data_IF_666823886976
#
_entry.id   IF_666823886976
#
_cell.length_a   1.000
_cell.length_b   1.000
_cell.length_c   1.000
_cell.angle_alpha   90.00
_cell.angle_beta   90.00
_cell.angle_gamma   90.00
#
_symmetry.space_group_name_H-M   'P 1'
#
loop_
_entity.id
_entity.type
_entity.pdbx_description
1 polymer ?
#
# COMPACT_ATOMS: atom_id res chain seq x y z
N UNK A 1 -4.06 -18.16 31.99
CA UNK A 1 -4.35 -17.09 31.28
C UNK A 1 -5.62 -16.82 30.65
N UNK A 2 -5.00 -16.70 29.42
CA UNK A 2 -6.32 -16.64 28.28
C UNK A 2 -7.51 -17.64 28.66
N UNK A 3 -7.07 -18.92 28.61
CA UNK A 3 -8.33 -19.46 28.32
C UNK A 3 -9.40 -19.31 29.60
N UNK A 4 -8.23 -19.12 30.92
CA UNK A 4 -8.96 -18.73 32.25
C UNK A 4 -10.20 -17.21 31.70
N UNK A 5 -9.63 -16.58 31.13
CA UNK A 5 -10.62 -14.87 30.84
C UNK A 5 -11.71 -15.39 30.14
N UNK A 6 -11.29 -15.65 29.28
CA UNK A 6 -12.52 -16.41 27.95
C UNK A 6 -13.68 -16.92 28.80
N UNK A 7 -13.51 -17.87 30.04
CA UNK A 7 -14.65 -18.78 30.60
C UNK A 7 -14.92 -17.81 31.83
N UNK A 8 -14.17 -16.70 32.19
CA UNK A 8 -15.03 -15.70 33.43
C UNK A 8 -15.88 -14.99 33.02
N UNK A 9 -17.26 -14.50 33.93
CA UNK A 9 -17.79 -14.09 33.21
C UNK A 9 -17.48 -12.23 33.42
N UNK A 10 -17.88 -11.70 32.26
CA UNK A 10 -17.47 -10.08 32.76
C UNK A 10 -18.14 -9.52 33.92
N UNK A 11 -17.38 -8.81 34.35
CA UNK A 11 -17.93 -7.88 35.77
C UNK A 11 -18.05 -8.98 37.08
N UNK A 12 -17.86 -10.16 37.23
CA UNK A 12 -17.48 -10.86 38.42
C UNK A 12 -16.54 -10.63 39.14
N UNK A 13 -16.63 -11.12 40.28
CA UNK A 13 -15.41 -10.96 41.21
C UNK A 13 -13.80 -12.26 41.01
N UNK A 14 -14.32 -12.47 40.15
CA UNK A 14 -13.04 -13.67 39.53
C UNK A 14 -12.78 -12.91 38.21
N UNK A 15 -13.65 -11.92 37.92
CA UNK A 15 -13.06 -11.15 36.29
C UNK A 15 -12.41 -10.15 36.85
N UNK A 16 -12.78 -8.81 38.07
CA UNK A 16 -11.95 -7.97 38.65
C UNK A 16 -11.01 -8.73 39.51
N UNK A 17 -10.59 -9.30 40.19
CA UNK A 17 -9.43 -10.21 40.67
C UNK A 17 -8.30 -10.67 39.69
N UNK A 18 -8.99 -11.31 37.79
CA UNK A 18 -7.82 -11.66 37.29
C UNK A 18 -7.34 -9.42 36.62
N UNK A 19 -8.48 -9.46 36.78
CA UNK A 19 -7.80 -7.46 35.94
C UNK A 19 -7.02 -6.98 36.84
N UNK A 20 -6.71 -7.05 37.99
CA UNK A 20 -6.08 -6.39 39.33
C UNK A 20 -4.47 -7.17 39.44
N UNK A 21 -4.62 -8.80 38.97
CA UNK A 21 -3.53 -9.38 39.08
C UNK A 21 -2.62 -9.35 38.02
N UNK A 22 -3.31 -8.48 36.82
CA UNK A 22 -2.34 -8.13 35.21
C UNK A 22 -2.17 -6.80 35.47
N UNK A 23 -2.95 -5.80 36.18
CA UNK A 23 -1.99 -4.79 36.17
C UNK A 23 -1.48 -4.68 37.47
N UNK A 24 -1.79 -5.14 38.39
CA UNK A 24 -0.90 -5.51 39.83
C UNK A 24 0.50 -5.63 39.61
N UNK A 25 1.10 -6.09 38.47
CA UNK A 25 2.53 -6.22 37.88
C UNK A 25 2.96 -5.12 37.69
N UNK A 26 3.67 -4.52 38.74
CA UNK A 26 4.60 -2.70 39.14
C UNK A 26 5.77 -3.27 37.94
N UNK A 27 7.05 -4.00 37.37
CA UNK A 27 7.60 -3.66 36.36
C UNK A 27 6.73 -3.90 35.18
N UNK A 28 5.56 -4.48 34.75
CA UNK A 28 5.01 -5.20 33.65
C UNK A 28 5.76 -5.81 32.82
N UNK A 29 6.39 -6.78 33.48
CA UNK A 29 6.93 -7.66 32.72
C UNK A 29 5.93 -8.66 31.80
N UNK A 30 5.00 -9.04 32.96
CA UNK A 30 3.65 -9.86 32.66
C UNK A 30 3.45 -9.49 31.06
N UNK A 31 2.44 -7.98 31.20
CA UNK A 31 2.35 -7.67 30.06
C UNK A 31 2.94 -7.53 28.57
N UNK A 32 4.22 -7.03 28.50
CA UNK A 32 5.27 -7.05 27.76
C UNK A 32 5.62 -8.59 26.91
N UNK A 33 5.70 -9.69 27.94
CA UNK A 33 5.88 -10.71 27.28
C UNK A 33 4.43 -11.48 26.66
N UNK A 34 3.60 -11.22 27.43
CA UNK A 34 2.33 -11.84 26.96
C UNK A 34 1.70 -11.15 25.23
N UNK A 35 2.97 -9.58 24.76
CA UNK A 35 2.30 -9.15 24.15
C UNK A 35 2.98 -9.88 22.90
N UNK A 36 4.33 -10.65 22.58
CA UNK A 36 4.81 -11.37 21.67
C UNK A 36 4.13 -13.01 21.81
N UNK A 37 3.34 -13.28 22.27
CA UNK A 37 2.64 -14.57 22.03
C UNK A 37 1.10 -14.67 20.91
N UNK A 38 0.56 -15.71 20.56
CA UNK A 38 -0.86 -15.41 20.13
C UNK A 38 -1.74 -15.08 21.33
N UNK A 39 -1.85 -16.20 22.42
CA UNK A 39 -2.47 -16.00 23.17
C UNK A 39 -2.48 -14.91 24.25
N UNK A 40 -1.33 -14.73 24.40
CA UNK A 40 -0.99 -13.52 24.96
C UNK A 40 -1.58 -11.86 24.73
N UNK A 41 -1.27 -11.66 23.19
CA UNK A 41 -1.80 -10.78 22.44
C UNK A 41 -3.56 -10.40 22.46
N UNK A 42 -4.01 -11.90 22.18
CA UNK A 42 -4.93 -11.75 22.09
C UNK A 42 -5.75 -11.50 23.52
N UNK A 43 -5.69 -12.18 24.40
CA UNK A 43 -6.04 -11.95 25.81
C UNK A 43 -5.47 -9.89 26.00
N UNK A 44 -4.67 -9.56 25.98
CA UNK A 44 -4.46 -8.16 26.01
C UNK A 44 -5.41 -7.10 25.00
N UNK A 45 -5.69 -7.33 23.94
CA UNK A 45 -6.46 -6.75 23.03
C UNK A 45 -7.82 -6.96 24.34
N UNK A 46 -8.37 -8.01 24.50
CA UNK A 46 -9.86 -8.13 25.09
C UNK A 46 -9.53 -7.72 26.54
N UNK A 47 -8.24 -7.36 27.01
CA UNK A 47 -8.73 -6.17 28.30
C UNK A 47 -8.53 -5.08 27.86
N UNK A 48 -7.93 -4.51 27.29
CA UNK A 48 -7.97 -3.21 26.24
C UNK A 48 -9.71 -3.21 25.96
N UNK A 49 -10.07 -4.23 25.29
CA UNK A 49 -11.51 -3.63 24.80
C UNK A 49 -12.52 -3.58 26.23
N UNK A 50 -12.46 -4.31 26.81
CA UNK A 50 -13.56 -4.81 28.22
C UNK A 50 -12.99 -3.67 29.30
N UNK A 51 -11.75 -2.93 29.34
CA UNK A 51 -11.13 -1.96 30.42
C UNK A 51 -12.05 -0.65 30.69
N UNK A 52 -11.95 -0.28 31.84
CA UNK A 52 -12.35 1.14 32.05
C UNK A 52 -11.64 2.59 31.55
N UNK A 53 -11.59 3.63 31.33
CA UNK A 53 -10.81 4.78 30.80
C UNK A 53 -9.31 4.60 31.64
N UNK A 54 -9.70 4.19 32.95
CA UNK A 54 -8.53 3.77 34.18
C UNK A 54 -7.56 2.66 33.56
N UNK A 55 -8.44 1.58 33.57
CA UNK A 55 -7.45 0.55 33.27
C UNK A 55 -6.76 0.72 31.60
N UNK A 56 -7.20 1.17 30.63
CA UNK A 56 -6.42 1.29 29.45
C UNK A 56 -5.72 2.03 29.90
N UNK A 57 -5.34 2.77 30.47
CA UNK A 57 -4.50 3.97 30.42
C UNK A 57 -3.08 3.34 31.62
N UNK A 58 -3.17 2.39 32.24
CA UNK A 58 -3.10 1.57 33.31
C UNK A 58 -2.01 0.38 32.22
N UNK A 59 -2.94 0.00 31.58
CA UNK A 59 -2.45 -1.52 30.61
C UNK A 59 -1.63 -0.88 29.53
N UNK A 60 -1.85 0.53 29.24
CA UNK A 60 -0.98 0.70 27.94
C UNK A 60 0.44 1.51 28.20
N UNK A 61 0.41 1.91 29.89
CA UNK A 61 1.78 2.59 30.44
C UNK A 61 2.86 1.39 30.13
N UNK A 62 2.63 -0.21 30.56
CA UNK A 62 3.84 -1.05 30.39
C UNK A 62 4.53 -1.40 29.08
N UNK A 63 4.08 -0.30 28.01
CA UNK A 63 4.38 -1.01 26.81
C UNK A 63 4.98 0.30 26.04
N UNK A 64 5.27 1.61 27.31
CA UNK A 64 6.07 2.06 26.35
C UNK A 64 7.80 2.19 26.11
N UNK A 65 8.63 2.34 25.28
CA UNK A 65 9.55 2.42 25.03
C UNK A 65 9.75 0.43 23.79
N UNK A 66 8.38 -0.35 23.75
CA UNK A 66 8.31 -1.04 23.00
C UNK A 66 7.43 -1.01 22.03
N UNK A 67 6.93 0.13 21.80
CA UNK A 67 5.69 -0.19 20.27
C UNK A 67 6.57 0.12 19.35
N UNK A 68 7.51 0.26 19.09
CA UNK A 68 8.56 0.28 17.76
C UNK A 68 8.83 -1.15 17.30
N UNK A 69 9.38 -2.10 18.43
CA UNK A 69 9.46 -3.31 18.74
C UNK A 69 8.12 -3.89 18.04
N UNK A 70 7.07 -3.71 19.06
CA UNK A 70 5.78 -4.48 18.93
C UNK A 70 4.78 -3.96 17.44
N UNK A 71 5.10 -3.01 16.82
CA UNK A 71 4.87 -2.52 15.31
C UNK A 71 4.92 -3.64 14.35
N UNK A 72 6.22 -4.54 14.06
CA UNK A 72 6.50 -5.27 13.41
C UNK A 72 6.60 -7.12 13.55
N UNK A 73 5.84 -7.27 15.40
CA UNK A 73 5.92 -8.30 15.45
C UNK A 73 4.37 -9.27 14.98
N UNK A 74 4.53 -10.56 15.16
CA UNK A 74 3.36 -10.90 14.28
C UNK A 74 1.81 -11.29 15.11
N UNK A 75 1.82 -10.61 16.71
CA UNK A 75 1.04 -10.73 17.57
C UNK A 75 1.10 -9.36 18.59
N UNK A 76 2.19 -8.70 18.54
CA UNK A 76 2.58 -7.58 19.44
C UNK A 76 1.16 -6.35 18.82
N UNK A 77 1.57 -6.26 17.07
CA UNK A 77 1.27 -5.25 16.26
C UNK A 77 -0.49 -5.19 16.32
N UNK A 78 -1.36 -6.10 17.13
CA UNK A 78 -2.83 -5.89 17.26
C UNK A 78 -3.42 -5.65 18.44
N UNK A 79 -2.63 -5.58 19.07
CA UNK A 79 -2.31 -4.70 20.74
C UNK A 79 -2.37 -2.90 20.11
N UNK A 80 -1.00 -2.65 19.43
CA UNK A 80 -1.25 -1.01 19.03
C UNK A 80 -2.65 -0.85 18.17
N UNK A 81 -3.14 -1.57 17.28
CA UNK A 81 -4.45 -1.41 16.48
C UNK A 81 -5.33 -1.21 17.30
N UNK A 82 -5.84 -2.56 18.36
CA UNK A 82 -6.50 -2.15 19.40
C UNK A 82 -6.53 -0.87 20.21
N UNK A 83 -5.27 -0.58 20.57
CA UNK A 83 -4.96 0.42 21.69
C UNK A 83 -5.96 1.49 20.77
N UNK A 84 -5.39 1.62 19.57
CA UNK A 84 -6.09 2.87 18.73
C UNK A 84 -7.57 3.04 18.52
N UNK A 85 -7.81 1.50 18.88
CA UNK A 85 -9.56 1.71 18.59
C UNK A 85 -10.45 1.27 19.70
N UNK A 86 -9.91 1.54 20.99
CA UNK A 86 -10.74 1.62 21.93
C UNK A 86 -10.44 2.34 23.21
N UNK A 87 -8.81 3.09 22.96
CA UNK A 87 -8.57 4.38 23.93
C UNK A 87 -9.75 5.45 23.12
N UNK A 88 -10.28 6.40 24.17
CA UNK A 88 -10.96 7.54 23.75
C UNK A 88 -10.45 9.12 23.74
N UNK A 89 -9.05 8.75 24.92
CA UNK A 89 -8.10 9.81 24.78
C UNK A 89 -7.43 9.82 23.77
N UNK A 90 -7.37 10.02 22.91
CA UNK A 90 -6.52 9.84 21.65
C UNK A 90 -5.38 10.84 21.19
N UNK A 91 -5.68 11.67 22.26
CA UNK A 91 -3.96 12.82 22.38
C UNK A 91 -3.21 11.83 23.42
N UNK A 92 -3.80 11.31 24.49
CA UNK A 92 -2.90 10.63 25.09
C UNK A 92 -2.14 9.29 24.63
N UNK A 93 -3.01 8.17 23.78
CA UNK A 93 -2.55 7.26 22.78
C UNK A 93 -1.77 8.05 21.48
N UNK A 94 -2.07 9.14 20.60
CA UNK A 94 -0.97 9.86 19.94
C UNK A 94 0.65 9.84 20.48
N UNK A 95 0.26 10.97 21.60
CA UNK A 95 1.66 10.84 22.03
C UNK A 95 2.40 9.58 22.64
N UNK A 96 1.32 8.96 23.31
CA UNK A 96 2.50 7.35 23.56
C UNK A 96 3.26 6.64 22.50
N UNK A 97 2.30 6.14 20.99
CA UNK A 97 2.57 5.38 20.19
C UNK A 97 3.20 6.05 19.51
N UNK A 98 2.74 7.39 18.53
CA UNK A 98 3.37 7.62 17.04
C UNK A 98 4.79 8.06 17.19
N UNK A 99 5.22 9.11 18.43
CA UNK A 99 6.95 9.16 17.82
C UNK A 99 7.79 8.00 18.43
N UNK A 100 7.52 6.98 19.19
CA UNK A 100 8.03 5.62 19.29
C UNK A 100 8.11 4.81 17.76
N UNK A 101 7.27 5.19 17.32
CA UNK A 101 6.62 4.17 15.32
C UNK A 101 7.44 4.97 14.54
N UNK A 102 7.27 6.03 14.23
CA UNK A 102 7.41 7.39 13.48
C UNK A 102 8.49 8.17 13.60
N UNK A 103 9.30 8.24 14.70
CA UNK A 103 10.09 9.18 15.06
C UNK A 103 9.91 10.22 15.42
N UNK A 104 10.97 11.35 16.33
CA UNK A 104 10.29 12.86 15.78
C UNK A 104 11.28 13.59 14.54
N UNK A 105 11.88 13.35 14.13
CA UNK A 105 12.62 13.41 12.96
C UNK A 105 11.84 13.19 11.20
N UNK A 106 12.00 13.55 10.39
CA UNK A 106 11.74 13.19 9.02
C UNK A 106 12.37 11.79 8.23
N UNK A 107 13.96 12.07 9.20
CA UNK A 107 14.78 10.69 9.20
C UNK A 107 14.34 9.48 9.58
N UNK A 108 14.15 9.56 10.47
CA UNK A 108 13.23 8.95 11.64
C UNK A 108 11.74 8.18 10.68
N UNK A 109 11.36 8.98 10.91
CA UNK A 109 9.90 8.95 9.55
C UNK A 109 10.24 7.60 8.56
N UNK A 110 11.28 8.46 8.27
CA UNK A 110 11.53 7.36 6.71
C UNK A 110 12.39 6.07 7.04
N UNK A 111 12.94 5.49 8.01
CA UNK A 111 13.48 4.91 8.80
C UNK A 111 12.26 3.96 8.97
N UNK A 112 11.35 4.58 9.52
CA UNK A 112 9.93 3.55 10.23
C UNK A 112 9.21 3.75 8.65
N UNK A 113 9.77 4.06 7.94
CA UNK A 113 8.59 3.87 6.58
C UNK A 113 9.39 3.02 5.70
N UNK A 114 10.54 2.66 5.50
CA UNK A 114 11.46 1.67 4.88
C UNK A 114 11.25 0.24 5.42
N UNK A 115 11.04 0.53 6.65
CA UNK A 115 11.16 -1.08 7.75
C UNK A 115 9.41 -1.34 7.63
N UNK A 116 8.61 -0.70 7.64
CA UNK A 116 7.42 -0.81 7.28
C UNK A 116 6.85 -1.42 5.98
N UNK A 117 7.37 -0.98 4.70
CA UNK A 117 7.35 -1.27 3.15
C UNK A 117 8.05 -2.88 2.82
N UNK A 118 8.90 -3.47 3.90
CA UNK A 118 9.70 -4.78 4.37
C UNK A 118 8.82 -5.42 5.34
N UNK A 119 7.94 -5.11 6.10
CA UNK A 119 7.19 -5.78 7.08
C UNK A 119 5.98 -5.95 7.03
N UNK A 120 5.05 -6.63 7.08
CA UNK A 120 3.43 -6.55 6.69
C UNK A 120 3.00 -6.25 7.80
N UNK A 121 3.57 -6.53 9.28
CA UNK A 121 2.97 -6.64 10.40
C UNK A 121 3.12 -4.74 10.86
N UNK A 122 4.14 -4.32 10.37
CA UNK A 122 4.54 -2.86 10.55
C UNK A 122 4.17 -2.03 9.61
N UNK A 123 3.91 -2.50 8.05
CA UNK A 123 2.57 -1.51 7.03
C UNK A 123 1.77 -1.53 7.14
N UNK A 124 0.77 -2.65 8.33
CA UNK A 124 -0.79 -2.91 8.53
C UNK A 124 -0.94 -1.88 9.86
N UNK A 125 0.18 -1.73 10.62
CA UNK A 125 0.32 -0.99 11.97
C UNK A 125 -0.17 0.49 11.42
N UNK A 126 0.80 0.79 10.11
CA UNK A 126 0.63 2.34 9.88
C UNK A 126 -0.77 2.53 9.00
N UNK A 127 -0.82 1.79 8.02
CA UNK A 127 -2.41 1.77 7.00
C UNK A 127 -3.57 1.49 7.71
N UNK A 128 -3.39 0.92 8.73
CA UNK A 128 -4.92 0.71 9.72
C UNK A 128 -5.65 1.75 9.66
N UNK A 129 -5.34 2.95 10.33
CA UNK A 129 -5.71 4.23 10.45
C UNK A 129 -6.22 4.97 9.37
N UNK A 130 -5.57 4.97 8.67
CA UNK A 130 -5.74 5.21 7.18
C UNK A 130 -6.51 4.82 6.06
N UNK A 131 -6.80 3.31 6.36
CA UNK A 131 -7.60 3.06 5.43
C UNK A 131 -8.43 1.74 6.23
N UNK A 132 -8.21 1.68 6.95
CA UNK A 132 -9.20 0.46 8.42
C UNK A 132 -9.03 -0.79 7.43
N UNK A 133 -10.06 -1.63 8.13
CA UNK A 133 -10.09 -3.05 8.04
C UNK A 133 -10.15 -3.38 6.33
N UNK A 134 -9.30 -3.33 5.53
CA UNK A 134 -9.58 -3.83 3.99
C UNK A 134 -8.42 -5.03 3.73
N UNK A 135 -8.72 -5.26 2.73
CA UNK A 135 -8.16 -6.40 2.92
C UNK A 135 -6.32 -6.33 2.12
N UNK A 136 -6.15 -5.12 1.22
CA UNK A 136 -4.82 -4.33 1.40
C UNK A 136 -4.18 -4.13 2.52
N UNK A 137 -4.43 -3.67 3.58
CA UNK A 137 -4.06 -3.89 4.93
C UNK A 137 -3.23 -5.18 5.50
N UNK A 138 -4.34 -6.19 5.78
CA UNK A 138 -4.88 -7.57 6.45
C UNK A 138 -4.65 -8.74 5.08
N UNK A 139 -3.78 -8.86 4.45
CA UNK A 139 -3.38 -9.63 3.58
C UNK A 139 -3.11 -11.46 4.39
N UNK A 140 -3.38 -12.24 3.45
CA UNK A 140 -3.08 -13.68 3.99
C UNK A 140 -3.31 -13.59 5.69
N UNK A 141 -1.84 -13.69 6.17
CA UNK A 141 -0.84 -14.01 7.35
C UNK A 141 -1.55 -13.46 8.51
N UNK A 142 -2.61 -11.66 7.83
CA UNK A 142 -2.92 -10.88 9.40
C UNK A 142 -4.05 -10.93 9.33
N UNK A 143 -4.62 -12.33 8.38
CA UNK A 143 -6.09 -12.92 9.01
C UNK A 143 -6.62 -12.82 10.56
N UNK A 144 -5.61 -13.73 11.25
CA UNK A 144 -5.98 -13.29 12.61
C UNK A 144 -6.30 -12.45 13.57
N UNK A 145 -5.46 -11.57 13.07
CA UNK A 145 -5.30 -10.07 13.81
C UNK A 145 -6.47 -9.08 13.59
N UNK A 146 -6.81 -10.24 12.72
CA UNK A 146 -8.39 -9.18 11.36
C UNK A 146 -9.56 -9.49 12.62
N UNK A 147 -9.48 -10.71 13.02
CA UNK A 147 -10.56 -11.74 13.58
C UNK A 147 -10.51 -10.98 15.13
N UNK A 148 -9.18 -10.78 15.07
CA UNK A 148 -9.58 -10.35 17.13
C UNK A 148 -10.31 -8.75 16.98
N UNK A 149 -9.81 -7.91 16.23
CA UNK A 149 -10.09 -6.51 15.51
C UNK A 149 -11.68 -6.71 15.80
N UNK A 150 -12.25 -7.38 15.07
CA UNK A 150 -13.59 -7.72 15.00
C UNK A 150 -14.47 -8.14 16.18
N UNK A 151 -13.82 -9.12 17.33
CA UNK A 151 -14.02 -9.53 18.37
C UNK A 151 -13.82 -8.06 19.01
N UNK A 152 -12.69 -7.37 19.57
CA UNK A 152 -12.88 -5.70 20.01
C UNK A 152 -13.83 -4.81 19.44
N UNK A 153 -14.19 -5.09 18.31
CA UNK A 153 -15.32 -3.82 17.52
C UNK A 153 -16.29 -4.21 17.81
N UNK A 154 -16.79 -5.74 18.29
CA UNK A 154 -17.91 -5.98 18.90
C UNK A 154 -18.26 -5.54 20.77
N UNK A 155 -17.09 -5.53 21.47
CA UNK A 155 -17.11 -5.22 22.75
C UNK A 155 -17.11 -3.59 23.09
N UNK A 156 -16.13 -3.11 22.12
CA UNK A 156 -16.24 -1.43 21.90
C UNK A 156 -17.25 -0.63 21.92
N UNK A 157 -18.36 -1.69 21.13
CA UNK A 157 -20.19 -0.81 21.27
C UNK A 157 -20.48 -0.38 22.47
N UNK A 158 -20.14 -1.14 23.63
CA UNK A 158 -20.82 -1.10 24.73
C UNK A 158 -19.99 -0.12 25.98
N UNK A 159 -18.74 0.00 25.56
CA UNK A 159 -17.45 -0.05 26.18
C UNK A 159 -16.76 1.47 25.92
N UNK A 160 -16.73 1.37 24.72
CA UNK A 160 -16.22 3.08 24.21
C UNK A 160 -17.40 4.18 24.15
N UNK A 161 -17.37 5.29 24.47
CA UNK A 161 -17.87 6.37 24.50
C UNK A 161 -17.66 7.07 23.64
N UNK A 162 -16.33 7.00 22.83
CA UNK A 162 -16.06 7.94 21.40
C UNK A 162 -16.53 7.37 20.41
N UNK A 163 -17.31 7.73 19.69
CA UNK A 163 -17.62 7.41 18.17
C UNK A 163 -15.86 6.21 17.40
N UNK A 164 -16.50 5.58 16.60
CA UNK A 164 -15.19 4.99 16.07
C UNK A 164 -14.71 5.78 15.29
N UNK A 165 -15.46 6.19 14.22
CA UNK A 165 -14.99 7.59 12.94
C UNK A 165 -13.85 8.51 13.43
N UNK A 166 -14.69 9.14 14.38
CA UNK A 166 -14.23 10.40 15.53
C UNK A 166 -12.75 10.32 15.87
N UNK A 167 -12.95 8.97 16.61
CA UNK A 167 -11.55 8.50 16.76
C UNK A 167 -10.27 8.44 16.34
N UNK A 168 -10.56 7.57 15.13
CA UNK A 168 -9.90 7.59 14.00
C UNK A 168 -9.45 8.92 12.80
N UNK A 169 -10.20 9.28 12.59
CA UNK A 169 -9.65 10.97 12.47
C UNK A 169 -9.20 11.82 13.18
N UNK A 170 -9.18 11.68 14.69
CA UNK A 170 -8.17 12.23 15.19
C UNK A 170 -6.81 11.95 15.40
N UNK A 171 -6.64 10.28 15.60
CA UNK A 171 -5.28 9.87 15.24
C UNK A 171 -4.72 9.83 13.78
N UNK A 172 -5.35 9.64 13.22
CA UNK A 172 -5.10 10.05 11.53
C UNK A 172 -4.71 11.24 11.37
N UNK A 173 -4.93 12.24 11.87
CA UNK A 173 -5.04 14.05 12.12
C UNK A 173 -3.44 14.23 12.65
N UNK A 174 -3.00 13.43 13.76
CA UNK A 174 -2.22 13.51 14.74
C UNK A 174 -1.15 12.54 13.98
N UNK A 175 -1.25 11.26 13.40
CA UNK A 175 0.19 11.24 12.81
C UNK A 175 0.71 11.43 11.27
N UNK A 176 -0.05 12.02 10.71
CA UNK A 176 -0.37 12.77 9.17
C UNK A 176 1.34 13.11 8.67
N UNK A 177 1.11 14.63 9.61
CA UNK A 177 2.70 15.00 9.51
C UNK A 177 3.83 14.25 8.90
N UNK A 178 4.24 13.62 9.99
CA UNK A 178 4.97 12.92 10.10
C UNK A 178 5.03 11.67 9.18
N UNK A 179 4.17 10.96 8.93
CA UNK A 179 3.75 10.43 7.76
C UNK A 179 4.22 10.85 6.17
N UNK A 180 4.08 12.17 6.13
CA UNK A 180 3.92 12.77 4.66
C UNK A 180 5.04 13.52 4.64
N UNK A 181 6.14 13.64 5.84
CA UNK A 181 7.93 14.19 5.90
C UNK A 181 8.05 12.58 5.68
N UNK A 182 7.99 11.48 6.37
CA UNK A 182 8.71 10.41 6.30
C UNK A 182 8.60 10.07 4.58
N UNK A 183 7.54 10.10 3.99
CA UNK A 183 7.61 9.88 2.36
C UNK A 183 8.22 11.18 1.41
N UNK A 184 8.25 12.12 1.91
CA UNK A 184 9.54 13.19 1.51
C UNK A 184 10.57 12.65 1.60
N UNK A 185 11.12 12.33 2.66
CA UNK A 185 12.72 11.59 2.72
C UNK A 185 13.06 10.66 2.23
N UNK A 186 12.01 9.42 2.17
CA UNK A 186 12.23 8.22 1.92
C UNK A 186 11.93 8.18 0.31
N UNK A 187 11.45 9.15 -0.21
CA UNK A 187 10.52 9.24 -1.63
C UNK A 187 11.53 8.07 -2.74
N UNK A 188 12.88 8.43 -2.67
CA UNK A 188 14.19 7.40 -3.45
C UNK A 188 13.83 6.25 -3.53
N UNK A 189 13.98 5.99 -2.20
CA UNK A 189 14.16 4.34 -1.52
C UNK A 189 12.33 3.86 -1.71
N UNK A 190 11.96 4.73 -1.49
CA UNK A 190 9.96 3.94 -1.49
C UNK A 190 9.64 3.38 -3.33
N UNK A 191 9.74 4.59 -3.92
CA UNK A 191 9.77 4.45 -5.19
C UNK A 191 10.00 2.95 -5.78
N UNK A 192 11.56 2.72 -5.40
CA UNK A 192 12.33 1.43 -5.90
C UNK A 192 11.68 0.45 -5.40
N UNK A 193 10.81 0.39 -4.11
CA UNK A 193 10.45 -0.81 -3.35
C UNK A 193 9.08 -0.86 -4.03
N UNK A 194 8.11 -2.47 -4.00
CA UNK A 194 7.07 -2.51 -4.47
C UNK A 194 5.79 -2.44 -3.55
N UNK A 195 6.15 -2.66 -2.41
CA UNK A 195 5.39 -2.24 -0.84
C UNK A 195 5.82 -0.98 -0.53
N UNK A 196 6.65 -0.38 -0.76
CA UNK A 196 6.94 1.31 -0.52
C UNK A 196 6.35 2.34 -1.56
N UNK A 197 6.01 1.98 -3.14
CA UNK A 197 5.29 2.34 -3.47
C UNK A 197 4.11 2.27 -3.33
N UNK A 198 3.69 1.12 -2.76
CA UNK A 198 1.95 1.15 -2.08
C UNK A 198 1.93 1.95 -1.23
N UNK A 199 3.02 1.47 0.00
CA UNK A 199 2.56 2.98 1.14
C UNK A 199 2.68 4.07 0.94
N UNK A 200 3.54 4.51 -0.01
CA UNK A 200 3.15 5.61 -0.70
C UNK A 200 1.91 6.46 -1.03
N UNK A 201 1.71 5.46 -2.37
CA UNK A 201 0.77 5.77 -2.60
C UNK A 201 -0.63 5.79 -1.34
N UNK A 202 -1.21 5.27 -0.57
CA UNK A 202 -1.63 4.91 0.55
C UNK A 202 -1.50 6.36 1.51
N UNK A 203 -0.47 6.35 2.23
CA UNK A 203 -0.30 7.65 2.78
C UNK A 203 -1.04 9.13 1.81
N UNK A 204 0.12 9.33 0.83
CA UNK A 204 -0.79 10.40 0.01
C UNK A 204 -2.41 10.08 -0.49
N UNK A 205 -2.79 9.28 -0.22
CA UNK A 205 -3.94 9.19 -0.72
C UNK A 205 -5.18 9.90 0.91
N UNK A 206 -4.52 9.01 2.02
CA UNK A 206 -5.70 9.09 3.25
C UNK A 206 -4.65 10.13 4.05
N UNK A 207 -3.28 10.11 4.08
CA UNK A 207 -3.09 11.57 5.00
C UNK A 207 -3.64 12.85 5.05
N UNK A 208 -3.58 13.66 6.29
CA UNK A 208 -4.63 14.98 6.42
C UNK A 208 -3.01 15.73 6.43
N UNK A 209 -2.96 16.81 5.57
CA UNK A 209 -2.29 17.79 5.68
C UNK A 209 -1.69 18.42 3.78
N UNK A 210 -1.27 19.35 4.12
CA UNK A 210 -0.06 19.64 2.83
C UNK A 210 0.62 18.47 2.53
N UNK A 211 0.65 18.12 1.08
CA UNK A 211 1.32 16.86 0.77
C UNK A 211 2.61 17.57 -0.42
N UNK A 212 2.39 19.04 -0.43
CA UNK A 212 3.14 19.46 -2.40
C UNK A 212 4.33 18.74 -1.71
N UNK A 213 5.59 19.06 -0.83
CA UNK A 213 6.61 18.78 -0.70
C UNK A 213 6.76 16.96 -1.11
N UNK A 214 5.97 16.38 -0.30
CA UNK A 214 5.99 14.74 -0.62
C UNK A 214 6.12 14.19 -2.09
N UNK A 215 4.82 14.73 -2.25
CA UNK A 215 4.47 14.76 -4.19
C UNK A 215 5.81 15.29 -4.84
N UNK A 216 6.14 16.30 -4.64
CA UNK A 216 7.44 16.92 -5.39
C UNK A 216 8.85 16.05 -5.30
N UNK A 217 8.91 15.28 -4.39
CA UNK A 217 10.18 14.45 -3.90
C UNK A 217 9.58 12.97 -4.64
N UNK A 218 8.81 12.18 -4.80
CA UNK A 218 8.11 11.57 -5.63
C UNK A 218 8.19 11.84 -7.05
N UNK A 219 8.35 13.04 -7.01
CA UNK A 219 8.13 13.87 -8.92
C UNK A 219 9.68 13.63 -9.30
N UNK A 220 10.64 13.96 -8.78
CA UNK A 220 12.06 14.08 -8.98
C UNK A 220 12.68 13.05 -9.23
N UNK A 221 12.33 11.83 -8.70
CA UNK A 221 12.38 10.60 -9.11
C UNK A 221 12.05 9.98 -10.69
N UNK A 222 11.59 10.56 -11.04
CA UNK A 222 10.45 10.58 -12.20
C UNK A 222 11.66 11.36 -13.59
N UNK A 223 12.70 12.47 -13.07
CA UNK A 223 13.63 13.23 -14.11
C UNK A 223 14.68 12.08 -14.49
N UNK A 224 14.93 12.61 -15.62
CA UNK A 224 15.86 11.70 -16.11
C UNK A 224 15.27 11.00 -17.49
N UNK A 225 16.43 10.33 -18.33
CA UNK A 225 15.72 9.73 -19.37
C UNK A 225 15.69 8.38 -19.10
N UNK A 226 14.42 7.94 -19.36
CA UNK A 226 13.95 6.72 -19.35
C UNK A 226 14.67 5.37 -19.82
N UNK A 227 15.47 6.05 -21.20
CA UNK A 227 16.18 4.86 -22.05
C UNK A 227 17.84 4.51 -21.80
N UNK A 228 18.14 5.41 -20.53
CA UNK A 228 19.23 5.13 -19.69
C UNK A 228 19.20 3.39 -19.01
N UNK A 229 19.93 2.56 -19.78
CA UNK A 229 19.67 1.21 -18.86
C UNK A 229 20.41 1.20 -17.35
N UNK A 230 19.57 0.37 -16.81
CA UNK A 230 19.93 0.21 -15.33
C UNK A 230 21.41 -0.09 -15.56
N UNK A 231 22.48 0.15 -14.79
CA UNK A 231 24.10 -0.67 -14.62
C UNK A 231 24.78 -0.25 -13.37
N UNK A 232 25.55 -1.03 -13.27
CA UNK A 232 27.20 -1.01 -12.42
C UNK A 232 27.51 0.12 -12.69
N UNK A 233 27.48 1.51 -12.45
CA UNK A 233 28.98 2.46 -12.37
C UNK A 233 30.06 2.18 -11.50
N UNK A 234 31.07 2.17 -11.92
CA UNK A 234 32.23 2.16 -11.79
C UNK A 234 33.05 3.07 -11.00
N UNK A 235 32.75 4.06 -9.69
CA UNK A 235 33.57 5.69 -10.00
C UNK A 235 35.42 4.88 -9.42
N UNK A 236 35.96 5.70 -9.91
CA UNK A 236 37.51 5.70 -9.39
C UNK A 236 38.14 4.93 -8.01
N UNK A 237 37.12 5.31 -7.34
CA UNK A 237 37.39 4.53 -5.79
C UNK A 237 36.70 3.15 -5.65
N UNK A 238 36.72 2.35 -6.53
CA UNK A 238 36.12 0.53 -6.43
C UNK A 238 34.78 0.82 -5.85
N UNK A 239 34.15 1.42 -5.39
CA UNK A 239 32.43 0.90 -4.87
C UNK A 239 31.46 1.13 -6.28
N UNK A 240 31.09 -0.44 -6.39
CA UNK A 240 30.16 -0.65 -7.04
C UNK A 240 28.90 0.04 -6.48
N UNK A 241 28.44 1.08 -7.43
CA UNK A 241 27.23 1.70 -7.17
C UNK A 241 26.25 1.06 -8.36
N UNK A 242 25.52 0.56 -7.94
CA UNK A 242 24.48 -0.08 -9.15
C UNK A 242 22.97 1.17 -8.58
N UNK A 243 23.10 1.56 -10.31
CA UNK A 243 21.99 2.38 -10.31
C UNK A 243 20.65 1.92 -10.06
N UNK A 244 19.62 1.87 -9.67
CA UNK A 244 18.35 1.60 -9.77
C UNK A 244 17.52 1.86 -11.81
N UNK A 245 17.06 1.21 -11.57
CA UNK A 245 15.99 1.50 -13.40
C UNK A 245 15.67 2.34 -13.08
N UNK A 246 15.29 3.41 -13.94
CA UNK A 246 14.72 4.38 -13.95
C UNK A 246 12.81 4.23 -13.73
N UNK A 247 11.95 4.80 -13.30
CA UNK A 247 11.13 4.44 -12.54
C UNK A 247 9.73 4.09 -13.56
N UNK A 248 9.65 5.07 -14.44
CA UNK A 248 9.08 4.63 -15.62
C UNK A 248 9.39 2.84 -15.89
N UNK A 249 10.29 2.16 -15.90
CA UNK A 249 10.93 1.28 -16.71
C UNK A 249 10.25 0.21 -15.72
N UNK A 250 9.57 0.49 -14.22
CA UNK A 250 9.27 -0.54 -13.06
C UNK A 250 8.23 -0.89 -12.94
N UNK A 251 7.32 -2.17 -12.73
CA UNK A 251 5.94 -1.71 -13.04
C UNK A 251 5.54 -1.19 -11.65
N UNK A 252 6.22 -1.19 -10.57
CA UNK A 252 5.26 -0.31 -9.43
C UNK A 252 5.72 1.12 -8.92
N UNK A 253 6.81 1.47 -9.80
CA UNK A 253 7.13 2.75 -10.00
C UNK A 253 5.87 3.37 -10.95
N UNK A 254 5.73 2.62 -12.26
CA UNK A 254 4.59 2.96 -13.11
C UNK A 254 3.18 3.08 -12.73
N UNK A 255 3.51 2.02 -12.14
CA UNK A 255 1.86 2.06 -10.94
C UNK A 255 1.58 3.40 -9.96
N UNK A 256 2.59 3.66 -8.98
CA UNK A 256 2.92 4.65 -8.09
C UNK A 256 2.47 5.82 -8.75
N UNK A 257 2.94 6.42 -9.68
CA UNK A 257 2.60 7.37 -10.67
C UNK A 257 1.32 7.70 -11.13
N UNK A 258 0.93 6.72 -11.85
CA UNK A 258 -0.39 6.58 -12.28
C UNK A 258 -1.27 7.04 -11.35
N UNK A 259 -0.79 6.03 -10.24
CA UNK A 259 -2.64 6.33 -8.96
C UNK A 259 -2.49 7.75 -8.23
N UNK A 260 -1.07 8.88 -8.39
CA UNK A 260 -0.97 9.91 -7.86
C UNK A 260 -1.65 10.42 -8.85
N UNK A 261 -1.39 10.33 -10.30
CA UNK A 261 -2.03 11.00 -11.26
C UNK A 261 -3.80 11.31 -11.48
N UNK A 262 -4.03 9.81 -11.23
CA UNK A 262 -5.61 9.59 -10.61
C UNK A 262 -6.03 10.32 -10.03
N UNK A 263 -4.99 10.24 -8.71
CA UNK A 263 -5.49 11.45 -7.91
C UNK A 263 -6.65 10.26 -6.64
N UNK A 264 -6.39 9.11 -6.55
CA UNK A 264 -7.76 8.73 -5.73
C UNK A 264 -7.46 7.32 -6.06
N UNK A 265 -8.96 6.53 -4.84
CA UNK A 265 -8.70 4.82 -4.93
C UNK A 265 -10.21 4.81 -5.48
N UNK A 266 -9.79 3.74 -6.62
CA UNK A 266 -10.80 3.25 -7.56
C UNK A 266 -11.69 2.40 -6.34
N UNK A 267 -13.11 3.20 -6.65
CA UNK A 267 -14.20 2.31 -6.12
C UNK A 267 -14.59 1.86 -7.38
N UNK A 268 -15.22 0.17 -6.73
CA UNK A 268 -15.60 -0.78 -7.57
C UNK A 268 -17.00 -0.46 -7.90
N UNK A 269 -17.72 0.05 -6.77
CA UNK A 269 -19.23 -0.28 -6.77
C UNK A 269 -19.83 1.05 -7.84
N UNK A 270 -19.07 2.87 -7.63
CA UNK A 270 -19.13 3.63 -8.27
C UNK A 270 -18.13 3.37 -9.77
N UNK A 271 -17.79 2.18 -10.46
CA UNK A 271 -17.18 2.45 -11.47
C UNK A 271 -15.81 3.13 -11.46
N UNK A 272 -15.26 4.14 -10.61
CA UNK A 272 -14.84 5.38 -10.94
C UNK A 272 -13.80 5.53 -9.99
N UNK A 273 -12.78 6.61 -10.01
CA UNK A 273 -11.71 6.87 -9.22
C UNK A 273 -12.55 7.87 -7.83
N UNK A 274 -12.47 7.60 -6.56
CA UNK A 274 -13.23 9.10 -5.92
C UNK A 274 -11.74 9.72 -5.61
N UNK A 275 -11.68 10.92 -6.21
CA UNK A 275 -10.53 11.57 -5.82
C UNK A 275 -10.22 12.34 -4.21
N UNK A 276 -8.73 12.44 -3.89
CA UNK A 276 -9.04 13.13 -3.08
C UNK A 276 -9.33 14.80 -2.74
N UNK A 277 -9.31 15.08 -1.35
CA UNK A 277 -9.70 16.41 -1.64
C UNK A 277 -8.82 17.05 -0.30
N UNK A 278 -8.25 18.48 -0.68
CA UNK A 278 -8.03 18.82 -2.07
C UNK A 278 -7.31 18.18 -3.23
N UNK A 279 -7.29 17.85 -4.50
CA UNK A 279 -6.69 17.45 -5.45
C UNK A 279 -4.81 17.39 -5.25
N UNK A 280 -4.82 16.06 -5.55
CA UNK A 280 -3.02 15.94 -5.19
C UNK A 280 -2.81 17.20 -6.39
N UNK A 281 -3.21 17.35 -7.84
CA UNK A 281 -2.34 18.21 -8.53
C UNK A 281 -1.10 17.61 -9.44
N UNK A 282 -0.88 16.27 -9.29
CA UNK A 282 0.16 15.54 -9.40
C UNK A 282 0.74 15.35 -11.28
N UNK A 283 -0.53 15.57 -11.84
CA UNK A 283 0.18 16.00 -13.01
C UNK A 283 1.25 17.29 -13.42
N UNK A 284 0.38 18.06 -13.31
CA UNK A 284 1.50 19.36 -13.09
C UNK A 284 2.69 19.72 -12.30
N UNK A 285 2.67 18.86 -11.35
CA UNK A 285 3.78 18.82 -10.40
C UNK A 285 5.09 17.94 -11.37
N UNK A 286 4.49 16.88 -11.98
CA UNK A 286 5.40 16.14 -12.99
C UNK A 286 5.56 15.98 -14.38
N UNK A 287 4.91 16.75 -15.25
CA UNK A 287 4.52 17.33 -16.17
C UNK A 287 6.47 17.68 -16.50
N UNK A 288 6.83 18.97 -15.65
CA UNK A 288 8.31 19.59 -16.14
C UNK A 288 8.97 19.27 -15.90
N UNK A 289 9.26 17.86 -15.40
CA UNK A 289 10.35 16.71 -14.90
C UNK A 289 10.35 15.83 -16.40
N UNK A 290 9.42 15.56 -16.86
CA UNK A 290 8.88 14.57 -17.79
C UNK A 290 9.24 15.04 -19.43
N UNK A 291 8.58 16.24 -19.45
CA UNK A 291 8.24 17.01 -20.84
C UNK A 291 9.36 16.29 -22.03
N UNK A 292 10.28 16.42 -21.86
CA UNK A 292 11.60 16.30 -23.17
C UNK A 292 11.38 14.68 -22.65
N UNK A 293 11.49 14.01 -22.39
CA UNK A 293 11.19 12.30 -22.41
C UNK A 293 10.02 12.23 -22.25
N UNK A 294 8.61 12.99 -23.05
CA UNK A 294 7.51 12.48 -22.65
C UNK A 294 7.45 11.23 -24.01
N UNK A 295 7.82 11.64 -24.75
CA UNK A 295 7.22 10.28 -26.12
C UNK A 295 8.62 8.93 -25.54
N UNK A 296 9.35 8.60 -24.99
CA UNK A 296 9.67 7.80 -24.36
C UNK A 296 9.21 7.27 -23.27
N UNK A 297 8.80 7.90 -22.27
CA UNK A 297 7.27 7.72 -21.67
C UNK A 297 5.97 6.41 -22.17
N UNK A 298 5.52 7.85 -23.47
CA UNK A 298 4.83 6.95 -24.01
C UNK A 298 4.72 5.80 -24.90
N UNK A 299 5.95 5.43 -25.57
CA UNK A 299 6.25 3.87 -25.63
C UNK A 299 6.63 3.34 -24.94
N UNK A 300 7.00 3.26 -23.90
CA UNK A 300 7.83 2.77 -22.61
C UNK A 300 6.41 1.72 -21.76
N UNK A 301 7.65 1.36 -20.68
CA UNK A 301 6.42 -0.30 -20.06
C UNK A 301 5.50 0.60 -19.45
N UNK A 302 5.54 2.14 -18.90
CA UNK A 302 4.34 3.41 -18.50
C UNK A 302 4.00 4.06 -18.81
N UNK A 303 3.43 3.80 -20.13
CA UNK A 303 2.86 4.16 -21.30
C UNK A 303 1.57 4.77 -20.29
N UNK A 304 0.88 3.96 -19.46
CA UNK A 304 -0.14 4.86 -19.25
C UNK A 304 -0.32 6.00 -18.31
N UNK A 305 0.85 6.18 -17.73
CA UNK A 305 1.05 7.43 -17.05
C UNK A 305 0.66 8.23 -17.72
N UNK A 306 1.02 8.80 -19.07
CA UNK A 306 1.35 9.70 -20.33
C UNK A 306 -0.28 9.62 -20.89
N UNK A 307 -0.94 8.75 -20.79
CA UNK A 307 -2.55 8.25 -20.76
C UNK A 307 -3.24 9.19 -19.90
N UNK A 308 -2.81 8.72 -18.55
CA UNK A 308 -3.70 9.47 -16.83
C UNK A 308 -3.17 10.56 -17.02
N UNK A 309 -2.58 11.67 -17.58
CA UNK A 309 -2.21 13.48 -17.60
C UNK A 309 -3.29 13.17 -18.72
N UNK A 310 -3.00 12.63 -19.71
CA UNK A 310 -4.29 13.03 -20.85
C UNK A 310 -5.93 13.21 -20.48
N UNK A 311 -5.69 12.17 -19.26
CA UNK A 311 -7.44 12.13 -18.92
C UNK A 311 -7.81 12.76 -17.63
N UNK A 312 -6.69 13.54 -17.03
CA UNK A 312 -6.79 14.04 -15.98
C UNK A 312 -7.59 15.61 -16.61
N UNK A 313 -8.40 16.04 -15.63
CA UNK A 313 -9.43 17.33 -15.87
C UNK A 313 -8.40 18.85 -15.13
N UNK A 314 -7.86 18.60 -14.57
CA UNK A 314 -7.03 19.59 -13.67
C UNK A 314 -5.34 19.67 -13.88
N UNK A 315 -4.68 18.94 -15.13
CA UNK A 315 -3.84 19.42 -15.76
C UNK A 315 -3.70 20.39 -16.74
N UNK A 316 -3.09 21.59 -16.47
CA UNK A 316 -2.90 22.54 -17.08
C UNK A 316 -2.32 22.99 -18.52
N UNK A 317 -1.24 21.79 -18.89
CA UNK A 317 -0.65 21.62 -20.50
C UNK A 317 -1.08 20.29 -20.69
N UNK A 318 -2.24 19.94 -20.78
CA UNK A 318 -2.85 19.18 -21.67
C UNK A 318 -2.50 19.26 -23.40
N UNK A 319 -2.84 20.31 -23.57
CA UNK A 319 -2.75 20.77 -25.24
C UNK A 319 -0.95 20.73 -25.41
N UNK A 320 -0.47 20.85 -24.73
CA UNK A 320 0.96 21.02 -25.28
C UNK A 320 1.03 19.54 -25.11
N UNK A 321 1.47 18.72 -24.20
CA UNK A 321 1.16 16.84 -24.43
C UNK A 321 0.65 16.36 -25.88
N UNK A 322 -0.52 16.65 -25.70
CA UNK A 322 -1.09 16.05 -27.09
C UNK A 322 -0.47 16.85 -28.68
N UNK A 323 0.66 17.73 -28.43
CA UNK A 323 0.75 18.67 -29.55
C UNK A 323 2.30 17.53 -29.81
N UNK A 324 2.72 17.39 -28.51
CA UNK A 324 4.04 16.71 -29.11
C UNK A 324 3.88 15.12 -29.19
N UNK A 325 2.67 14.41 -28.42
CA UNK A 325 2.80 13.57 -29.06
C UNK A 325 1.75 13.37 -30.92
N UNK A 326 0.86 14.19 -30.97
CA UNK A 326 0.60 13.99 -32.23
C UNK A 326 2.09 14.51 -33.67
N UNK A 327 2.42 15.14 -32.69
CA UNK A 327 4.47 15.44 -33.90
C UNK A 327 5.01 14.06 -33.86
N UNK A 328 4.97 12.95 -32.68
CA UNK A 328 5.45 11.66 -32.36
C UNK A 328 4.63 10.46 -33.09
N UNK A 329 3.59 10.76 -33.93
CA UNK A 329 2.56 9.27 -34.07
C UNK A 329 3.20 8.44 -34.47
N UNK A 330 3.98 8.55 -35.50
CA UNK A 330 4.42 7.19 -36.20
C UNK A 330 5.30 6.55 -35.02
N UNK A 331 5.88 7.15 -34.67
CA UNK A 331 6.84 6.30 -32.99
C UNK A 331 5.55 5.60 -32.38
N UNK A 332 4.80 6.19 -31.33
CA UNK A 332 3.76 5.56 -31.24
C UNK A 332 3.02 4.59 -31.79
N UNK A 333 2.83 4.66 -33.00
CA UNK A 333 1.86 3.78 -33.82
C UNK A 333 2.73 2.46 -34.03
N UNK A 334 3.82 2.47 -33.75
CA UNK A 334 5.63 1.74 -34.13
C UNK A 334 5.34 1.10 -33.00
N UNK A 335 5.41 1.49 -32.00
CA UNK A 335 5.41 0.83 -29.92
C UNK A 335 3.61 0.39 -29.79
N UNK A 336 2.69 0.24 -30.90
CA UNK A 336 1.39 -0.35 -30.54
C UNK A 336 1.12 -1.22 -31.42
N UNK A 337 2.57 -1.92 -32.09
CA UNK A 337 2.03 -3.01 -33.30
C UNK A 337 1.91 -2.52 -34.37
N UNK A 338 2.02 -1.69 -34.82
CA UNK A 338 1.75 -1.13 -35.93
C UNK A 338 2.56 -1.38 -36.94
N UNK A 339 2.71 -2.66 -37.47
CA UNK A 339 3.07 -2.48 -39.54
C UNK A 339 2.11 -1.94 -40.47
N UNK A 340 2.63 0.11 -40.30
CA UNK A 340 1.54 0.00 -41.63
C UNK A 340 1.99 -0.75 -43.03
N UNK A 341 1.04 -1.56 -43.09
CA UNK A 341 0.74 -2.38 -44.34
C UNK A 341 0.62 -1.12 -45.32
N UNK A 342 1.70 -0.84 -46.36
CA UNK A 342 1.15 -0.23 -47.47
C UNK A 342 0.39 -1.06 -48.17
N UNK A 343 -1.08 -0.78 -48.48
CA UNK A 343 -1.72 -0.93 -48.89
C UNK A 343 -1.99 -0.51 -49.94
N UNK A 344 -1.42 -0.82 -51.29
CA UNK A 344 -1.14 -0.60 -52.75
C UNK A 344 -1.94 -0.61 -53.18
N UNK A 345 -3.24 0.38 -53.85
CA UNK A 345 -3.90 0.35 -55.07
C UNK A 345 -3.85 -0.80 -55.54
N UNK A 346 -4.60 -1.62 -55.99
CA UNK A 346 -5.19 -2.56 -56.98
C UNK A 346 -6.96 -2.13 -57.39
N UNK A 347 -7.58 -1.57 -58.71
CA UNK A 347 -8.23 -1.29 -59.12
C UNK A 347 -8.43 -2.60 -60.15
N UNK A 348 -9.55 -3.26 -59.86
CA UNK A 348 -10.17 -4.18 -61.50
C UNK A 348 -10.86 -5.14 -60.61
N UNK A 349 -12.25 -5.38 -60.84
CA UNK A 349 -13.59 -4.68 -62.19
C UNK A 349 -14.57 -5.29 -61.70
N UNK A 350 -15.56 -5.39 -62.43
CA UNK A 350 -17.17 -5.33 -62.31
C UNK A 350 -17.39 -6.98 -62.44
N UNK A 351 -18.16 -7.75 -61.80
CA UNK A 351 -18.90 -9.17 -62.02
C UNK A 351 -20.16 -9.19 -61.26
N UNK A 352 -21.37 -8.80 -61.85
CA UNK A 352 -22.29 -8.94 -61.52
C UNK A 352 -23.16 -9.82 -61.67
N UNK A 353 -23.73 -10.98 -60.66
CA UNK A 353 -24.82 -11.53 -60.67
C UNK A 353 -24.67 -13.36 -59.96
N UNK A 354 -26.08 -13.34 -59.59
CA UNK A 354 -26.86 -14.00 -58.86
C UNK A 354 -26.58 -15.88 -59.02
N UNK A 355 -26.94 -16.70 -58.26
CA UNK A 355 -28.29 -16.48 -57.25
C UNK A 355 -28.30 -17.97 -56.55
N UNK A 356 -28.51 -18.32 -54.98
CA UNK A 356 -29.09 -19.68 -54.83
C UNK A 356 -29.40 -19.73 -53.31
N UNK A 357 -30.55 -19.84 -53.38
CA UNK A 357 -31.13 -19.94 -51.37
C UNK A 357 -31.07 -21.32 -50.59
N UNK A 358 -31.54 -21.26 -49.19
CA UNK A 358 -31.99 -22.31 -48.52
C UNK A 358 -30.92 -22.48 -47.95
N UNK A 359 -30.56 -22.28 -46.37
CA UNK A 359 -31.67 -22.51 -45.40
C UNK A 359 -30.94 -22.02 -43.59
N UNK A 360 -31.71 -21.41 -42.80
CA UNK A 360 -32.74 -21.43 -42.07
C UNK A 360 -32.04 -22.33 -40.63
N UNK A 361 -31.64 -21.54 -39.92
CA UNK A 361 -31.28 -21.97 -38.56
C UNK A 361 -30.97 -20.44 -37.60
N UNK A 362 -31.71 -20.72 -36.35
CA UNK A 362 -31.63 -19.40 -35.36
C UNK A 362 -30.54 -19.68 -34.69
N UNK A 363 -29.72 -19.16 -34.05
CA UNK A 363 -28.65 -18.73 -33.07
C UNK A 363 -28.65 -17.81 -31.94
N UNK A 364 -29.35 -18.25 -31.39
CA UNK A 364 -28.99 -17.28 -29.46
C UNK A 364 -28.44 -16.87 -29.10
N UNK A 365 -28.39 -15.59 -28.48
CA UNK A 365 -26.84 -14.46 -28.17
C UNK A 365 -26.67 -15.26 -26.48
N UNK A 366 -25.53 -15.99 -26.88
CA UNK A 366 -25.60 -16.10 -24.48
C UNK A 366 -23.87 -15.82 -24.85
N UNK A 367 -23.42 -14.51 -23.83
CA UNK A 367 -22.44 -14.72 -23.45
C UNK A 367 -21.44 -15.42 -22.54
N UNK A 368 -20.54 -16.61 -22.77
CA UNK A 368 -20.49 -16.82 -21.75
C UNK A 368 -18.53 -17.44 -22.12
N UNK A 369 -17.71 -16.98 -21.98
CA UNK A 369 -16.51 -17.55 -21.42
C UNK A 369 -15.07 -16.23 -20.97
N UNK A 370 -15.62 -16.57 -19.31
CA UNK A 370 -14.19 -15.84 -18.71
C UNK A 370 -12.41 -15.95 -19.59
N UNK A 371 -11.93 -14.86 -19.82
CA UNK A 371 -10.47 -14.84 -20.04
C UNK A 371 -10.07 -15.23 -18.75
N UNK A 372 -8.96 -16.05 -17.71
CA UNK A 372 -9.01 -15.95 -16.93
C UNK A 372 -7.07 -15.09 -17.27
N UNK A 373 -6.62 -14.24 -16.75
CA UNK A 373 -4.99 -14.11 -16.94
C UNK A 373 -4.42 -14.95 -15.78
N UNK A 374 -4.05 -15.90 -16.43
CA UNK A 374 -3.18 -16.62 -15.45
C UNK A 374 -1.62 -15.87 -14.90
N UNK A 375 -1.97 -16.55 -13.74
CA UNK A 375 -0.58 -16.23 -12.78
C UNK A 375 0.58 -17.03 -13.06
N UNK A 376 1.59 -16.87 -13.22
CA UNK A 376 2.46 -17.40 -14.15
C UNK A 376 3.56 -17.53 -12.62
N UNK A 377 3.21 -19.37 -12.78
CA UNK A 377 4.07 -19.69 -11.90
C UNK A 377 5.44 -19.94 -12.19
N UNK A 378 6.22 -19.37 -11.31
CA UNK A 378 7.55 -19.85 -11.63
C UNK A 378 8.12 -21.51 -11.37
N UNK A 379 8.07 -21.98 -12.80
CA UNK A 379 8.58 -23.37 -12.70
C UNK A 379 9.95 -23.12 -12.33
N UNK A 380 10.61 -24.00 -11.03
CA UNK A 380 11.83 -24.15 -10.26
C UNK A 380 12.38 -25.84 -11.66
N UNK A 381 13.67 -25.24 -11.90
CA UNK A 381 14.42 -26.19 -12.36
C UNK A 381 15.15 -26.90 -11.61
N UNK A 382 14.45 -27.74 -11.17
CA UNK A 382 15.35 -29.12 -11.05
C UNK A 382 15.93 -29.66 -11.39
N UNK A 383 17.94 -29.59 -11.90
CA UNK A 383 18.27 -30.44 -12.38
C UNK A 383 19.14 -31.57 -11.60
N UNK A 384 18.14 -32.60 -11.63
CA UNK A 384 19.21 -33.86 -11.16
C UNK A 384 20.12 -33.81 -11.60
N UNK A 385 21.82 -33.62 -10.78
CA UNK A 385 22.49 -34.19 -11.35
C UNK A 385 22.59 -35.02 -9.77
N UNK A 386 23.03 -35.93 -9.84
CA UNK A 386 23.28 -37.36 -8.80
C UNK A 386 24.84 -37.34 -8.72
N UNK A 387 25.26 -37.06 -7.34
CA UNK A 387 26.65 -38.13 -6.79
C UNK A 387 26.24 -38.99 -6.08
N UNK A 388 26.84 -40.08 -6.54
CA UNK A 388 27.45 -41.79 -5.81
C UNK A 388 28.12 -40.93 -5.42
N UNK A 389 28.07 -41.08 -3.73
CA UNK A 389 29.32 -41.23 -2.62
C UNK A 389 29.60 -42.77 -2.45
N UNK A 390 30.53 -43.00 -2.95
CA UNK A 390 31.09 -44.12 -3.03
C UNK A 390 31.86 -44.37 -1.23
N UNK A 391 31.35 -44.65 -0.56
CA UNK A 391 31.79 -44.98 0.77
C UNK A 391 33.09 -46.23 0.36
N UNK A 392 34.51 -45.99 1.03
CA UNK A 392 35.16 -47.15 0.74
C UNK A 392 36.20 -46.98 2.01
N UNK A 393 35.83 -48.21 2.61
CA UNK A 393 36.77 -48.59 3.98
C UNK A 393 37.55 -48.12 4.75
#
# INVERSE_FOLDING_TARGET
>A
MYQYFRNVTPGSHEYNEFLELVKGDEEGDLLKNMAFTKNGAHLVCLLFANGTAKDRKQLLKPYKDTFLMMSGDPYGYVIILTTMDVIDDTKMTAKAIFPEILGDTDEQAAESLMAAASNPHARATLLYLLEGATKSVFPGPLQEGLEILKEVHEIRKTTSKKDGEVRAKELVAAMSPQLIAGVKAAAEVLVNDSFGCQLATEIMFSAIGDKTAALEAIAATAAGNPEVEAGVTKTLEDTATETPPHVSRTPHGGRLIKSLIAGGKFDKASGSVVKVDPPLGFADILYPLVEEHVVAWATGPSSFVILNMLESEDFGDKKKLQATLKKNKAALEKAAGGAGGDGKKKGAENGKKKGGAAAGGEDGWEPGQQAAFGEATVKTCTRRGGYEVKERT
#
